data_IF_749493810207
#
_entry.id   IF_749493810207
#
_cell.length_a   1.000
_cell.length_b   1.000
_cell.length_c   1.000
_cell.angle_alpha   90.00
_cell.angle_beta   90.00
_cell.angle_gamma   90.00
#
_symmetry.space_group_name_H-M   'P 1'
#
loop_
_entity.id
_entity.type
_entity.pdbx_description
1 polymer ?
#
# COMPACT_ATOMS: atom_id res chain seq x y z
N UNK A 1 1.05 7.13 34.33
CA UNK A 1 1.87 8.06 34.23
C UNK A 1 3.04 7.63 33.38
N UNK A 2 3.83 6.42 34.11
CA UNK A 2 5.37 6.22 33.60
C UNK A 2 5.10 5.23 32.12
N UNK A 3 4.10 4.26 32.23
CA UNK A 3 3.85 3.08 31.26
C UNK A 3 3.55 3.52 29.99
N UNK A 4 2.65 4.80 30.02
CA UNK A 4 2.63 5.40 28.67
C UNK A 4 3.51 6.56 28.15
N UNK A 5 4.13 6.81 29.11
CA UNK A 5 5.82 7.71 28.57
C UNK A 5 6.71 6.64 27.90
N UNK A 6 7.03 5.09 28.43
CA UNK A 6 8.19 4.66 27.92
C UNK A 6 7.01 3.83 26.49
N UNK A 7 6.31 3.91 26.34
CA UNK A 7 5.16 3.35 24.95
C UNK A 7 5.82 4.00 24.10
N UNK A 8 5.66 5.58 24.71
CA UNK A 8 6.03 6.46 23.26
C UNK A 8 7.49 6.86 22.92
N UNK A 9 7.97 7.05 23.94
CA UNK A 9 10.12 6.58 23.68
C UNK A 9 10.06 5.62 22.74
N UNK A 10 9.36 4.21 23.10
CA UNK A 10 9.87 2.93 22.52
C UNK A 10 9.03 3.45 20.98
N UNK A 11 7.99 4.16 20.51
CA UNK A 11 7.50 4.49 18.83
C UNK A 11 8.83 5.54 18.58
N UNK A 12 8.83 6.55 19.52
CA UNK A 12 10.38 7.39 18.91
C UNK A 12 11.15 7.03 18.56
N UNK A 13 12.01 6.40 19.40
CA UNK A 13 13.12 5.45 19.16
C UNK A 13 13.01 4.58 17.36
N UNK A 14 12.02 3.72 17.48
CA UNK A 14 11.68 2.99 15.84
C UNK A 14 11.99 4.24 15.13
N UNK A 15 11.15 5.17 15.04
CA UNK A 15 10.99 5.78 14.14
C UNK A 15 12.60 6.95 13.86
N UNK A 16 13.36 6.69 14.85
CA UNK A 16 14.82 7.53 14.71
C UNK A 16 15.91 6.21 13.74
N UNK A 17 15.34 4.99 13.80
CA UNK A 17 16.16 3.66 13.55
C UNK A 17 15.49 4.08 11.60
N UNK A 18 14.56 4.42 11.39
CA UNK A 18 13.78 4.54 9.97
C UNK A 18 14.65 5.40 9.34
N UNK A 19 15.28 6.29 9.58
CA UNK A 19 16.07 7.35 8.87
C UNK A 19 17.28 6.96 9.16
N UNK A 20 18.29 5.80 9.50
CA UNK A 20 18.92 5.54 9.09
C UNK A 20 19.99 4.61 8.11
N UNK A 21 18.93 4.83 7.12
CA UNK A 21 19.43 4.54 5.85
C UNK A 21 19.80 5.65 5.10
N UNK A 22 20.89 6.00 5.71
CA UNK A 22 21.65 7.26 5.69
C UNK A 22 22.76 6.91 4.59
N UNK A 23 23.21 6.72 3.08
CA UNK A 23 24.05 6.97 2.19
C UNK A 23 25.52 6.33 2.99
N UNK A 24 25.75 5.59 2.61
CA UNK A 24 27.25 5.00 3.10
C UNK A 24 27.76 6.12 2.05
N UNK A 25 28.41 6.83 2.67
CA UNK A 25 29.47 7.74 1.77
C UNK A 25 30.95 6.69 1.72
N UNK A 26 30.90 6.38 0.59
CA UNK A 26 31.77 5.11 -0.01
C UNK A 26 33.05 7.11 0.10
N UNK A 27 34.04 6.75 0.51
CA UNK A 27 35.39 7.21 0.42
C UNK A 27 35.92 6.55 -0.93
N UNK A 28 35.27 7.07 -2.00
CA UNK A 28 35.50 6.26 -3.65
C UNK A 28 36.89 7.67 -3.35
N UNK A 29 38.29 6.92 -3.15
CA UNK A 29 39.68 7.43 -4.25
C UNK A 29 39.16 8.02 -5.25
N UNK A 30 39.02 9.65 -4.85
CA UNK A 30 38.63 10.23 -6.52
C UNK A 30 39.93 9.83 -7.38
N UNK A 31 39.81 9.02 -8.27
CA UNK A 31 40.18 8.57 -9.41
C UNK A 31 40.18 9.84 -10.18
N UNK A 32 41.08 10.92 -10.20
CA UNK A 32 41.19 12.31 -11.11
C UNK A 32 40.92 11.60 -12.59
N UNK A 33 39.67 11.91 -13.22
CA UNK A 33 40.17 11.44 -14.85
C UNK A 33 40.20 12.54 -15.19
N UNK A 34 41.52 12.28 -16.23
CA UNK A 34 41.90 13.23 -17.38
C UNK A 34 41.07 14.41 -17.86
N UNK A 35 41.48 15.41 -17.76
CA UNK A 35 40.37 16.82 -18.45
C UNK A 35 40.24 16.78 -19.86
N UNK A 36 41.34 15.90 -20.71
CA UNK A 36 40.93 15.54 -22.15
C UNK A 36 39.72 14.69 -22.44
N UNK A 37 39.76 13.50 -20.95
CA UNK A 37 39.13 12.62 -20.88
C UNK A 37 37.48 12.56 -20.46
N UNK A 38 37.69 14.09 -19.44
CA UNK A 38 36.33 14.54 -19.63
C UNK A 38 35.71 15.61 -20.74
N UNK A 39 36.59 15.98 -21.05
CA UNK A 39 35.80 17.11 -22.41
C UNK A 39 35.26 16.49 -23.28
N UNK A 40 35.90 14.97 -23.86
CA UNK A 40 35.18 13.83 -24.90
C UNK A 40 34.23 13.41 -24.53
N UNK A 41 34.24 13.27 -23.01
CA UNK A 41 33.49 12.49 -22.59
C UNK A 41 31.57 13.30 -22.61
N UNK A 42 31.57 14.75 -22.15
CA UNK A 42 30.53 15.62 -21.96
C UNK A 42 30.19 16.21 -23.64
N UNK A 43 30.87 16.28 -24.73
CA UNK A 43 30.82 16.61 -26.00
C UNK A 43 30.46 15.39 -26.57
N UNK A 44 30.84 14.22 -26.09
CA UNK A 44 29.81 12.88 -26.87
C UNK A 44 28.21 13.03 -26.35
N UNK A 45 28.36 13.03 -25.02
CA UNK A 45 27.08 12.82 -24.24
C UNK A 45 25.88 13.86 -24.73
N UNK A 46 26.82 15.56 -25.17
CA UNK A 46 25.48 16.40 -25.83
C UNK A 46 25.33 15.73 -26.88
N UNK A 47 26.18 15.71 -27.96
CA UNK A 47 26.01 15.16 -29.08
C UNK A 47 24.82 14.09 -29.14
N UNK A 48 25.18 12.60 -28.04
CA UNK A 48 24.48 11.74 -28.05
C UNK A 48 23.11 12.37 -27.80
N UNK A 49 22.31 13.32 -26.71
CA UNK A 49 21.44 13.65 -27.06
C UNK A 49 20.70 14.48 -27.94
N UNK A 50 21.39 15.56 -28.80
CA UNK A 50 20.95 15.86 -29.96
C UNK A 50 20.59 14.83 -30.80
N UNK A 51 21.65 13.90 -31.08
CA UNK A 51 21.08 12.78 -32.00
C UNK A 51 19.87 11.88 -31.66
N UNK A 52 19.66 11.90 -30.48
CA UNK A 52 18.64 11.34 -29.56
C UNK A 52 16.86 12.20 -29.38
N UNK A 53 17.30 13.23 -29.45
CA UNK A 53 16.63 14.49 -30.30
C UNK A 53 15.57 14.46 -31.41
N UNK A 54 16.47 14.16 -32.27
CA UNK A 54 16.46 14.00 -33.76
C UNK A 54 15.72 12.65 -34.62
N UNK A 55 16.24 11.21 -33.75
CA UNK A 55 15.53 9.97 -33.84
C UNK A 55 14.06 10.32 -33.32
N UNK A 56 14.05 11.14 -32.28
CA UNK A 56 12.38 10.90 -31.77
C UNK A 56 11.31 11.88 -32.91
N UNK A 57 12.55 13.04 -32.78
CA UNK A 57 11.70 13.88 -34.14
C UNK A 57 11.45 13.77 -35.51
N UNK A 58 12.45 12.67 -35.88
CA UNK A 58 12.34 12.04 -37.19
C UNK A 58 11.41 10.59 -37.32
N UNK A 59 10.80 10.43 -36.28
CA UNK A 59 9.97 9.21 -35.83
C UNK A 59 10.94 7.57 -36.17
N UNK A 60 11.91 7.57 -36.25
CA UNK A 60 13.44 6.55 -36.63
C UNK A 60 13.91 5.50 -35.76
N UNK A 61 13.16 6.04 -34.32
CA UNK A 61 13.46 4.76 -32.85
C UNK A 61 13.43 3.63 -33.19
N UNK A 62 12.37 2.73 -34.34
CA UNK A 62 12.78 1.47 -34.46
C UNK A 62 13.56 1.06 -35.65
N UNK A 63 14.66 2.12 -35.98
CA UNK A 63 15.81 1.30 -36.93
C UNK A 63 16.94 1.15 -35.50
N UNK A 64 16.69 1.46 -34.58
CA UNK A 64 17.36 1.28 -33.06
C UNK A 64 17.15 -0.08 -32.57
N UNK A 65 16.00 -0.59 -32.53
CA UNK A 65 15.87 -1.85 -31.48
C UNK A 65 16.35 -2.99 -31.52
N UNK A 66 17.50 -3.21 -32.04
CA UNK A 66 18.41 -3.87 -31.88
C UNK A 66 20.04 -3.88 -30.90
N UNK A 67 19.76 -1.51 -30.43
CA UNK A 67 20.90 -2.01 -29.99
C UNK A 67 20.14 -1.48 -28.52
N UNK A 68 19.80 -2.21 -27.39
CA UNK A 68 19.06 -2.33 -26.21
C UNK A 68 19.30 -1.34 -25.35
N UNK A 69 20.53 -0.73 -25.20
CA UNK A 69 21.07 0.53 -24.17
C UNK A 69 20.83 1.43 -25.14
N UNK A 70 20.53 2.09 -26.64
CA UNK A 70 20.60 3.29 -27.17
C UNK A 70 18.92 3.21 -27.81
N UNK A 71 18.44 2.34 -27.93
CA UNK A 71 16.71 1.89 -27.81
C UNK A 71 15.60 2.00 -26.50
N UNK A 72 16.48 1.87 -25.32
CA UNK A 72 15.84 2.29 -24.32
C UNK A 72 16.33 3.81 -23.65
N UNK A 73 17.08 4.20 -24.26
CA UNK A 73 17.71 5.79 -24.16
C UNK A 73 16.72 6.42 -24.71
N UNK A 74 16.55 5.97 -26.23
CA UNK A 74 15.64 7.20 -27.16
C UNK A 74 13.85 6.97 -26.33
N UNK A 75 13.53 5.76 -26.07
CA UNK A 75 12.25 5.86 -24.89
C UNK A 75 12.58 6.67 -24.22
N UNK A 76 13.50 6.71 -23.28
CA UNK A 76 13.52 7.55 -21.83
C UNK A 76 13.65 8.85 -22.44
N UNK A 77 14.35 9.57 -23.43
CA UNK A 77 14.37 10.70 -24.05
C UNK A 77 12.76 11.26 -24.68
N UNK A 78 12.27 10.31 -25.32
CA UNK A 78 10.69 10.05 -25.75
C UNK A 78 10.09 10.98 -24.39
N UNK A 79 9.98 10.08 -23.28
CA UNK A 79 8.85 10.27 -22.11
C UNK A 79 9.60 11.76 -22.09
N UNK A 80 10.94 12.01 -21.44
CA UNK A 80 11.34 13.29 -20.62
C UNK A 80 10.99 14.75 -21.66
N UNK A 81 10.92 14.17 -23.04
CA UNK A 81 10.55 16.07 -23.69
C UNK A 81 9.23 15.87 -23.80
N UNK A 82 8.45 14.84 -23.58
CA UNK A 82 6.82 15.57 -23.36
C UNK A 82 6.92 16.27 -22.14
N UNK A 83 7.69 16.35 -20.87
CA UNK A 83 7.32 17.20 -19.73
C UNK A 83 8.68 18.49 -20.09
N UNK A 84 9.64 18.26 -20.70
CA UNK A 84 10.67 18.99 -20.00
C UNK A 84 10.15 20.70 -21.63
N UNK A 85 9.48 19.84 -22.75
CA UNK A 85 9.03 20.95 -23.71
C UNK A 85 10.18 20.77 -24.85
N UNK A 86 10.36 22.12 -25.38
CA UNK A 86 11.62 22.64 -26.34
C UNK A 86 12.77 22.99 -25.94
N UNK A 87 13.41 22.02 -26.94
CA UNK A 87 15.23 22.34 -26.19
C UNK A 87 15.57 23.04 -27.36
N UNK A 88 16.51 24.07 -27.33
CA UNK A 88 17.10 24.73 -28.58
C UNK A 88 18.60 24.53 -27.86
N UNK A 89 19.24 23.62 -29.21
CA UNK A 89 20.56 23.21 -29.21
C UNK A 89 21.42 24.16 -30.29
N UNK A 90 20.89 25.16 -30.61
CA UNK A 90 21.39 25.93 -31.66
C UNK A 90 22.30 27.47 -30.70
N UNK A 91 21.92 27.65 -30.01
CA UNK A 91 22.19 28.59 -29.49
C UNK A 91 23.44 28.57 -28.32
N UNK A 92 24.53 29.49 -28.39
CA UNK A 92 25.83 29.11 -28.14
C UNK A 92 26.38 30.43 -27.37
N UNK A 93 25.41 30.77 -26.69
CA UNK A 93 26.09 32.93 -26.01
C UNK A 93 27.31 32.99 -25.95
N UNK A 94 28.02 31.96 -25.09
CA UNK A 94 29.18 32.26 -24.60
C UNK A 94 30.48 31.66 -25.07
N UNK A 95 30.01 30.95 -26.61
CA UNK A 95 30.91 30.41 -27.47
C UNK A 95 31.98 29.35 -27.17
N UNK A 96 31.67 28.66 -26.14
CA UNK A 96 32.08 27.53 -25.78
C UNK A 96 32.14 26.27 -26.26
N UNK A 97 31.12 26.14 -27.52
CA UNK A 97 31.01 25.03 -28.22
C UNK A 97 29.89 24.26 -28.21
N UNK A 98 29.61 24.05 -26.88
CA UNK A 98 28.02 23.69 -26.14
C UNK A 98 27.01 24.28 -26.06
N UNK A 99 25.68 24.23 -26.43
CA UNK A 99 24.62 24.59 -26.34
C UNK A 99 24.00 24.95 -25.01
N UNK A 100 23.17 26.37 -25.11
CA UNK A 100 23.13 26.99 -23.67
C UNK A 100 22.40 26.17 -22.70
N UNK A 101 21.79 24.95 -23.87
CA UNK A 101 20.56 24.16 -22.84
C UNK A 101 21.61 23.41 -22.34
N UNK A 102 22.46 23.32 -22.22
CA UNK A 102 23.64 22.27 -21.33
C UNK A 102 24.10 22.77 -20.29
N UNK A 103 23.19 22.95 -18.96
CA UNK A 103 23.76 23.68 -18.10
C UNK A 103 24.28 23.00 -17.13
N UNK A 104 24.09 21.88 -16.41
CA UNK A 104 25.25 21.14 -15.35
C UNK A 104 25.47 19.56 -15.67
N UNK A 105 26.97 19.45 -15.54
CA UNK A 105 27.65 18.17 -16.29
C UNK A 105 28.48 17.69 -15.18
N UNK A 106 28.55 16.33 -14.89
CA UNK A 106 29.19 15.18 -13.83
C UNK A 106 29.88 14.22 -14.61
N UNK A 107 30.98 13.56 -14.08
CA UNK A 107 31.14 12.58 -14.31
C UNK A 107 31.82 11.71 -13.15
N UNK A 108 30.89 10.35 -12.48
CA UNK A 108 31.41 10.06 -11.86
C UNK A 108 32.12 8.52 -12.35
N UNK A 109 32.26 7.50 -11.67
CA UNK A 109 32.54 6.06 -11.65
C UNK A 109 31.68 4.95 -11.11
N UNK A 110 31.48 4.22 -11.70
CA UNK A 110 30.56 2.77 -11.22
C UNK A 110 31.75 2.05 -10.65
N UNK A 111 30.86 1.04 -10.00
CA UNK A 111 31.77 0.25 -9.02
C UNK A 111 32.65 -1.00 -10.43
N UNK A 112 32.41 -0.95 -11.85
CA UNK A 112 32.96 -1.79 -12.65
C UNK A 112 33.92 -1.10 -13.33
N UNK A 113 33.79 0.42 -12.96
CA UNK A 113 34.74 1.58 -13.41
C UNK A 113 34.62 2.14 -14.82
N UNK A 114 33.28 2.07 -15.41
CA UNK A 114 32.30 2.65 -16.23
C UNK A 114 32.17 3.99 -15.71
N UNK A 115 32.34 5.24 -17.07
CA UNK A 115 31.84 6.46 -16.56
C UNK A 115 30.41 6.94 -16.47
N UNK A 116 29.83 7.50 -15.87
CA UNK A 116 28.65 7.96 -15.61
C UNK A 116 28.56 9.06 -16.07
N UNK A 117 27.96 9.78 -17.32
CA UNK A 117 28.35 11.68 -17.31
C UNK A 117 27.02 12.00 -17.22
N UNK A 118 26.57 12.37 -16.55
CA UNK A 118 25.12 13.28 -16.77
C UNK A 118 25.27 14.52 -16.84
N UNK A 119 24.32 15.02 -17.96
CA UNK A 119 24.42 16.55 -18.51
C UNK A 119 23.24 16.79 -18.05
N UNK A 120 22.79 17.96 -17.67
CA UNK A 120 21.42 18.62 -17.52
C UNK A 120 21.35 19.19 -18.42
N UNK A 121 20.05 18.82 -18.83
CA UNK A 121 19.67 19.38 -20.01
C UNK A 121 17.89 20.75 -19.95
N UNK A 122 18.28 21.76 -20.03
CA UNK A 122 17.16 22.69 -19.83
C UNK A 122 16.38 23.18 -21.28
N UNK A 123 14.62 22.38 -21.16
CA UNK A 123 14.20 22.73 -21.89
C UNK A 123 13.23 23.96 -21.55
N UNK A 124 12.05 24.27 -22.49
CA UNK A 124 11.20 25.96 -22.30
C UNK A 124 10.43 25.20 -21.08
N UNK A 125 9.92 24.21 -20.43
CA UNK A 125 9.06 23.92 -19.32
C UNK A 125 9.63 23.46 -17.80
N UNK A 126 11.05 22.63 -17.88
CA UNK A 126 11.55 21.87 -17.00
C UNK A 126 13.24 21.43 -17.48
N UNK A 127 14.27 20.78 -16.31
CA UNK A 127 15.15 20.27 -16.77
C UNK A 127 15.02 19.03 -16.76
N UNK A 128 15.82 18.11 -17.47
CA UNK A 128 16.16 16.85 -17.21
C UNK A 128 17.89 16.76 -17.07
N UNK A 129 17.78 15.46 -16.56
CA UNK A 129 19.50 14.86 -16.03
C UNK A 129 19.29 13.50 -17.24
N UNK A 130 20.11 14.22 -18.47
CA UNK A 130 20.50 12.82 -19.21
C UNK A 130 21.99 12.45 -18.72
N UNK A 131 21.64 11.30 -18.72
CA UNK A 131 22.61 10.44 -17.91
C UNK A 131 23.21 9.17 -19.17
N UNK A 132 24.54 9.13 -19.57
CA UNK A 132 25.14 8.40 -20.10
C UNK A 132 26.32 7.19 -19.44
N UNK A 133 25.90 5.91 -19.74
CA UNK A 133 27.51 5.08 -19.02
C UNK A 133 27.94 4.61 -20.18
N UNK A 134 28.91 5.02 -19.93
CA UNK A 134 30.26 4.78 -20.98
C UNK A 134 31.23 3.38 -20.53
N UNK A 135 30.95 2.26 -21.33
CA UNK A 135 31.57 1.27 -21.08
C UNK A 135 33.44 1.43 -20.34
N UNK A 136 33.75 1.37 -19.68
CA UNK A 136 35.45 1.30 -19.40
C UNK A 136 36.56 1.87 -20.89
N UNK A 137 36.10 0.97 -22.01
CA UNK A 137 36.85 0.85 -23.25
C UNK A 137 36.34 2.36 -24.11
N UNK A 138 34.98 2.87 -23.12
CA UNK A 138 34.48 3.75 -23.86
C UNK A 138 34.18 3.66 -26.05
N UNK A 139 34.24 2.05 -25.69
CA UNK A 139 33.67 1.94 -26.85
C UNK A 139 32.37 1.44 -27.26
N UNK A 140 31.48 1.19 -26.18
CA UNK A 140 30.09 1.18 -26.04
C UNK A 140 29.52 1.66 -24.95
N UNK A 141 27.85 1.76 -25.19
CA UNK A 141 27.13 2.07 -24.14
C UNK A 141 26.59 0.78 -22.80
N UNK A 142 26.65 1.13 -21.99
CA UNK A 142 26.43 0.49 -20.71
C UNK A 142 25.01 0.87 -20.25
N UNK A 143 24.07 2.13 -20.63
CA UNK A 143 23.10 2.06 -20.81
C UNK A 143 23.11 4.14 -20.91
N UNK A 144 21.19 4.46 -20.99
CA UNK A 144 21.42 5.83 -21.27
C UNK A 144 20.17 5.71 -20.58
N UNK A 145 20.00 6.99 -20.39
CA UNK A 145 18.65 7.26 -19.20
C UNK A 145 18.42 8.87 -19.42
N UNK A 146 16.89 9.27 -19.17
CA UNK A 146 16.90 10.78 -18.94
C UNK A 146 15.70 10.79 -17.62
N UNK A 147 16.23 11.45 -16.94
CA UNK A 147 15.26 12.16 -15.76
C UNK A 147 14.42 13.36 -15.57
N UNK A 148 13.52 13.09 -15.79
CA UNK A 148 13.13 14.64 -15.40
C UNK A 148 13.34 15.36 -14.19
N UNK A 149 13.81 16.65 -13.81
CA UNK A 149 13.44 17.09 -12.55
C UNK A 149 12.56 17.73 -12.43
N UNK A 150 11.87 17.14 -11.16
CA UNK A 150 10.71 17.38 -10.88
C UNK A 150 11.12 18.96 -9.30
N UNK A 151 10.03 19.69 -9.36
CA UNK A 151 10.32 20.38 -8.21
C UNK A 151 9.60 20.03 -6.96
N UNK A 152 10.22 20.08 -5.57
CA UNK A 152 9.78 19.41 -4.18
C UNK A 152 8.38 19.73 -4.52
N UNK A 153 7.81 20.31 -4.90
CA UNK A 153 6.26 20.87 -4.90
C UNK A 153 5.86 19.62 -5.93
N UNK A 154 5.98 19.11 -6.88
CA UNK A 154 5.62 18.54 -8.00
C UNK A 154 5.74 17.25 -7.11
N UNK A 155 6.54 16.98 -6.38
CA UNK A 155 6.74 15.44 -5.83
C UNK A 155 5.90 15.33 -4.98
N UNK A 156 5.98 16.31 -3.70
CA UNK A 156 4.67 16.89 -2.88
C UNK A 156 3.46 16.44 -3.45
N UNK A 157 3.25 17.09 -4.70
CA UNK A 157 1.58 16.77 -5.13
C UNK A 157 1.51 15.62 -6.13
N UNK A 158 2.29 14.70 -6.44
CA UNK A 158 2.54 13.06 -6.51
C UNK A 158 2.65 12.35 -5.56
N UNK A 159 2.90 12.08 -4.62
CA UNK A 159 2.72 11.82 -3.48
C UNK A 159 1.82 11.93 -2.61
N UNK A 160 1.48 13.13 -2.17
CA UNK A 160 0.04 13.54 -1.87
C UNK A 160 -1.44 12.95 -2.88
N UNK A 161 -1.47 12.89 -4.30
CA UNK A 161 -2.35 12.12 -4.71
C UNK A 161 -2.37 10.34 -4.65
N UNK A 162 -0.75 10.19 -4.46
CA UNK A 162 -1.04 8.72 -4.59
C UNK A 162 -0.93 8.17 -3.18
N UNK A 163 -0.77 8.83 -2.02
CA UNK A 163 -1.31 8.61 -0.62
C UNK A 163 -2.81 8.54 -0.29
N UNK A 164 -3.14 9.96 -1.12
CA UNK A 164 -4.75 9.93 -1.60
C UNK A 164 -5.07 8.48 -1.77
N UNK A 165 -5.08 8.55 -2.65
CA UNK A 165 -5.34 7.16 -3.48
C UNK A 165 -5.41 6.08 -2.76
N UNK A 166 -4.54 5.51 -2.17
CA UNK A 166 -3.95 4.71 -1.48
C UNK A 166 -4.73 4.18 -0.26
N UNK A 167 -4.66 5.29 0.70
CA UNK A 167 -5.16 5.76 1.84
C UNK A 167 -7.28 5.90 1.63
N UNK A 168 -6.87 6.33 0.99
CA UNK A 168 -8.42 6.89 0.35
C UNK A 168 -9.72 6.14 -0.04
N UNK A 169 -8.94 5.18 -0.73
CA UNK A 169 -9.33 3.87 -0.78
C UNK A 169 -9.92 2.99 0.26
N UNK A 170 -8.60 2.44 0.86
CA UNK A 170 -9.28 2.16 2.10
C UNK A 170 -10.20 2.48 3.09
N UNK A 171 -10.06 3.66 3.64
CA UNK A 171 -10.97 4.39 4.23
C UNK A 171 -12.40 4.36 3.88
N UNK A 172 -12.37 4.35 2.21
CA UNK A 172 -13.79 4.25 1.59
C UNK A 172 -14.62 3.23 1.56
N UNK A 173 -13.93 1.98 1.71
CA UNK A 173 -14.00 0.58 1.51
C UNK A 173 -14.51 0.65 3.92
N UNK A 174 -13.35 0.84 4.59
CA UNK A 174 -14.19 0.79 5.94
C UNK A 174 -15.34 1.65 5.91
N UNK A 175 -15.81 2.62 5.66
CA UNK A 175 -16.83 3.75 5.39
C UNK A 175 -17.99 2.44 4.92
N UNK A 176 -18.01 2.31 3.67
CA UNK A 176 -18.80 1.41 3.17
C UNK A 176 -19.31 0.11 3.76
N UNK A 177 -18.69 -1.10 4.36
CA UNK A 177 -18.63 -1.67 5.50
C UNK A 177 -19.08 -1.45 7.29
N UNK A 178 -18.90 -0.13 7.38
CA UNK A 178 -19.19 0.34 8.76
C UNK A 178 -20.99 0.72 8.39
N UNK A 179 -21.20 1.37 7.05
CA UNK A 179 -22.44 1.34 6.80
C UNK A 179 -23.58 0.34 6.65
N UNK A 180 -23.26 -0.76 6.16
CA UNK A 180 -23.48 -1.98 5.84
C UNK A 180 -23.59 -2.70 7.20
N UNK A 181 -22.94 -2.47 7.69
CA UNK A 181 -22.85 -3.26 9.16
C UNK A 181 -24.20 -2.76 10.49
N UNK A 182 -24.35 -1.33 9.83
CA UNK A 182 -25.22 -0.48 10.33
C UNK A 182 -26.66 -0.54 10.40
N UNK A 183 -26.33 -0.81 8.73
CA UNK A 183 -28.30 -1.24 8.02
C UNK A 183 -28.07 -1.94 8.60
N UNK A 184 -27.54 -3.41 8.74
CA UNK A 184 -27.82 -4.63 9.58
C UNK A 184 -28.68 -4.89 10.62
N UNK A 185 -27.87 -4.30 11.18
CA UNK A 185 -28.13 -4.05 13.08
C UNK A 185 -29.79 -3.20 13.11
N UNK A 186 -29.55 -2.13 11.94
CA UNK A 186 -31.08 -1.53 11.99
C UNK A 186 -32.70 -2.36 11.90
N UNK A 187 -32.14 -3.34 10.93
CA UNK A 187 -33.17 -4.10 10.36
C UNK A 187 -33.02 -5.45 11.38
N UNK A 188 -32.12 -5.90 11.90
CA UNK A 188 -32.10 -6.79 12.89
C UNK A 188 -33.03 -6.78 14.54
N UNK A 189 -32.55 -5.16 14.70
CA UNK A 189 -33.28 -4.50 15.99
C UNK A 189 -34.82 -4.50 15.56
N UNK A 190 -35.09 -4.21 14.23
CA UNK A 190 -36.35 -4.30 13.71
C UNK A 190 -37.15 -5.13 13.50
N UNK A 191 -36.54 -6.30 13.26
CA UNK A 191 -37.68 -7.65 13.10
C UNK A 191 -37.74 -8.21 14.51
N UNK A 192 -36.38 -8.31 15.48
CA UNK A 192 -36.71 -8.50 17.34
C UNK A 192 -37.75 -7.57 17.73
N UNK A 193 -37.92 -6.41 17.10
CA UNK A 193 -38.89 -5.81 18.03
C UNK A 193 -40.51 -6.31 17.70
N UNK A 194 -40.50 -6.73 16.50
CA UNK A 194 -41.88 -7.29 15.94
C UNK A 194 -41.89 -8.37 16.64
N UNK A 195 -41.06 -9.11 16.69
CA UNK A 195 -41.15 -10.67 17.38
C UNK A 195 -41.31 -10.86 18.84
N UNK A 196 -41.02 -9.45 19.33
CA UNK A 196 -41.29 -9.88 20.90
C UNK A 196 -42.76 -8.76 20.68
N UNK A 197 -43.17 -8.01 19.87
CA UNK A 197 -44.20 -7.91 19.78
C UNK A 197 -45.32 -8.62 20.09
N UNK A 198 -45.27 -9.43 18.66
CA UNK A 198 -45.92 -10.62 18.15
C UNK A 198 -45.80 -11.95 19.49
N UNK A 199 -45.24 -11.81 20.14
CA UNK A 199 -45.11 -13.25 21.39
C UNK A 199 -45.77 -12.51 22.69
N UNK A 200 -45.67 -10.96 22.55
CA UNK A 200 -46.47 -10.79 23.74
C UNK A 200 -47.69 -10.59 23.92
N UNK A 201 -48.38 -10.14 22.37
CA UNK A 201 -49.61 -10.75 21.99
C UNK A 201 -50.06 -11.84 22.14
N UNK A 202 -49.31 -13.31 21.38
CA UNK A 202 -49.83 -14.23 21.88
C UNK A 202 -49.71 -14.84 23.31
N UNK A 203 -49.12 -14.15 24.23
CA UNK A 203 -49.19 -14.16 25.88
C UNK A 203 -50.19 -13.82 26.21
N UNK A 204 -50.62 -12.06 25.81
CA UNK A 204 -51.80 -11.65 26.11
C UNK A 204 -53.26 -12.38 25.88
N UNK A 205 -53.63 -12.73 24.55
CA UNK A 205 -54.64 -13.31 24.12
C UNK A 205 -54.38 -14.75 24.87
N UNK A 206 -53.43 -15.78 25.05
CA UNK A 206 -53.30 -16.79 26.19
C UNK A 206 -53.73 -16.74 27.53
N UNK A 207 -53.48 -15.86 27.79
CA UNK A 207 -54.46 -14.76 29.32
C UNK A 207 -55.62 -14.51 29.38
N UNK A 208 -56.07 -14.46 28.25
CA UNK A 208 -57.62 -13.91 28.08
C UNK A 208 -58.71 -15.00 27.98
N UNK A 209 -57.69 -16.28 26.82
CA UNK A 209 -58.75 -17.42 27.07
C UNK A 209 -58.57 -18.24 28.21
N UNK A 210 -57.41 -18.42 28.96
CA UNK A 210 -57.03 -18.68 30.40
C UNK A 210 -58.40 -18.46 31.19
N UNK A 211 -58.44 -16.73 31.42
CA UNK A 211 -59.28 -16.18 32.31
C UNK A 211 -60.91 -16.85 32.30
N UNK A 212 -61.40 -17.28 30.34
CA UNK A 212 -62.32 -17.60 29.96
C UNK A 212 -62.87 -19.14 30.82
N UNK A 213 -61.99 -19.87 31.38
CA UNK A 213 -62.20 -21.16 31.70
C UNK A 213 -62.38 -21.21 33.44
N UNK A 214 -62.49 -20.39 33.71
CA UNK A 214 -62.39 -20.51 35.27
C UNK A 214 -64.03 -20.33 36.15
N UNK A 215 -64.36 -21.58 35.50
CA UNK A 215 -65.53 -22.29 36.55
C UNK A 215 -65.83 -22.88 36.55
N UNK A 216 -65.21 -23.77 38.01
CA UNK A 216 -65.92 -25.12 37.93
C UNK A 216 -64.76 -25.80 38.80
N UNK A 217 -64.81 -26.06 39.82
CA UNK A 217 -64.04 -27.58 40.66
C UNK A 217 -63.07 -28.01 41.55
N UNK A 218 -62.84 -28.25 41.95
CA UNK A 218 -62.44 -28.05 44.00
C UNK A 218 -61.10 -28.63 44.10
N UNK A 219 -60.68 -28.01 44.92
CA UNK A 219 -59.61 -28.06 45.91
C UNK A 219 -59.19 -29.94 45.92
N UNK A 220 -57.62 -29.92 45.62
CA UNK A 220 -57.00 -30.72 46.35
C UNK A 220 -55.32 -30.58 46.31
N UNK A 221 -54.55 -30.90 47.21
CA UNK A 221 -53.51 -30.69 47.06
C UNK A 221 -52.03 -30.31 46.40
N UNK A 222 -51.36 -29.37 47.23
CA UNK A 222 -50.10 -29.50 47.58
C UNK A 222 -48.53 -29.99 46.56
N UNK A 223 -48.04 -29.11 45.64
CA UNK A 223 -46.64 -29.21 46.00
C UNK A 223 -46.28 -27.88 45.28
N UNK A 224 -45.17 -27.67 45.90
CA UNK A 224 -44.28 -26.61 45.22
C UNK A 224 -43.14 -26.86 44.55
N UNK A 225 -42.36 -25.86 44.42
CA UNK A 225 -42.14 -25.65 42.95
C UNK A 225 -41.12 -25.88 42.28
N UNK A 226 -40.71 -26.47 41.01
CA UNK A 226 -39.81 -26.23 40.21
C UNK A 226 -39.67 -25.55 38.86
N UNK A 227 -39.36 -24.09 39.14
CA UNK A 227 -39.25 -23.10 38.22
C UNK A 227 -37.61 -23.41 38.58
N UNK A 228 -36.99 -22.93 37.29
CA UNK A 228 -35.41 -23.24 36.69
C UNK A 228 -34.89 -24.36 35.73
N UNK A 229 -35.93 -25.17 35.15
CA UNK A 229 -35.00 -26.01 33.78
C UNK A 229 -35.13 -26.07 32.65
N UNK A 230 -35.18 -24.45 32.08
CA UNK A 230 -35.74 -24.38 30.88
C UNK A 230 -34.51 -23.39 30.33
N UNK A 231 -33.47 -23.31 30.89
CA UNK A 231 -32.54 -22.50 30.02
C UNK A 231 -30.74 -23.41 30.53
N UNK A 232 -31.25 -24.46 31.15
CA UNK A 232 -29.77 -25.30 31.14
C UNK A 232 -29.39 -26.27 29.84
N UNK A 233 -30.98 -26.05 29.16
CA UNK A 233 -30.80 -26.97 27.78
C UNK A 233 -30.28 -26.51 26.74
N UNK A 234 -30.80 -25.42 26.71
CA UNK A 234 -30.04 -24.62 25.78
C UNK A 234 -28.17 -24.28 25.80
N UNK A 235 -28.52 -23.78 26.96
CA UNK A 235 -26.87 -23.59 27.01
C UNK A 235 -25.89 -24.68 26.68
N UNK A 236 -26.47 -26.24 27.63
CA UNK A 236 -25.75 -27.23 27.19
C UNK A 236 -25.87 -27.35 25.18
N UNK A 237 -26.70 -27.34 24.76
CA UNK A 237 -26.64 -27.47 23.15
C UNK A 237 -25.66 -26.40 22.70
N UNK A 238 -25.65 -25.52 23.40
CA UNK A 238 -24.49 -24.30 22.46
C UNK A 238 -23.38 -24.79 23.12
N UNK A 239 -22.88 -25.15 23.83
CA UNK A 239 -21.63 -25.54 24.40
C UNK A 239 -21.55 -27.00 23.73
N UNK A 240 -22.25 -27.98 23.52
CA UNK A 240 -21.86 -29.05 22.70
C UNK A 240 -21.83 -28.88 21.37
N UNK A 241 -22.67 -27.78 20.58
CA UNK A 241 -22.67 -27.64 19.06
C UNK A 241 -21.01 -26.84 18.88
N UNK A 242 -20.62 -26.00 20.04
CA UNK A 242 -19.23 -25.42 19.89
C UNK A 242 -18.11 -26.36 19.94
N UNK A 243 -18.09 -27.35 21.23
CA UNK A 243 -17.19 -28.31 20.94
C UNK A 243 -17.08 -29.74 20.11
N UNK A 244 -18.08 -29.74 19.13
CA UNK A 244 -18.20 -30.10 18.20
C UNK A 244 -17.48 -29.48 16.55
N UNK A 245 -17.69 -28.25 16.76
CA UNK A 245 -17.47 -27.67 15.91
C UNK A 245 -15.46 -27.22 15.63
N UNK A 246 -15.08 -26.78 17.32
CA UNK A 246 -13.81 -26.97 17.70
C UNK A 246 -13.30 -28.30 17.04
N UNK A 247 -13.60 -29.60 17.45
CA UNK A 247 -12.95 -30.93 17.14
C UNK A 247 -12.91 -30.85 15.75
N UNK A 248 -14.10 -30.49 14.65
CA UNK A 248 -13.88 -31.03 13.24
C UNK A 248 -12.86 -29.79 12.64
N UNK A 249 -12.28 -28.91 13.28
CA UNK A 249 -11.75 -27.99 12.76
C UNK A 249 -9.79 -28.56 13.27
N UNK A 250 -9.81 -29.37 14.49
CA UNK A 250 -8.35 -30.22 14.81
C UNK A 250 -8.33 -31.29 14.19
N UNK A 251 -7.80 -31.07 13.31
CA UNK A 251 -7.35 -32.75 12.61
C UNK A 251 -7.78 -33.89 12.65
N UNK A 252 -8.42 -34.87 11.44
CA UNK A 252 -8.65 -36.14 11.13
C UNK A 252 -7.82 -36.91 11.86
N UNK A 253 -7.51 -37.23 13.25
CA UNK A 253 -7.31 -38.43 13.93
C UNK A 253 -8.03 -38.74 15.55
N UNK A 254 -8.90 -39.37 15.58
CA UNK A 254 -8.98 -40.09 16.49
C UNK A 254 -10.74 -40.57 16.69
N UNK A 255 -11.37 -41.75 16.31
CA UNK A 255 -12.49 -42.42 16.49
C UNK A 255 -13.81 -41.81 17.01
N UNK A 256 -14.46 -41.95 15.93
CA UNK A 256 -16.17 -41.72 16.12
C UNK A 256 -17.16 -41.97 17.17
N UNK A 257 -16.43 -41.49 18.82
CA UNK A 257 -17.11 -41.83 19.86
C UNK A 257 -17.69 -40.45 20.29
N UNK A 258 -18.72 -40.60 20.27
CA UNK A 258 -20.01 -38.76 20.56
C UNK A 258 -19.08 -38.92 21.72
N UNK A 259 -19.24 -37.51 22.35
CA UNK A 259 -18.49 -37.11 23.88
C UNK A 259 -20.03 -36.69 24.29
N UNK A 260 -20.35 -37.28 26.05
CA UNK A 260 -21.56 -37.46 26.57
C UNK A 260 -21.27 -36.26 27.90
N UNK A 261 -22.24 -35.21 27.49
CA UNK A 261 -21.92 -34.12 28.95
C UNK A 261 -22.25 -34.64 30.01
N UNK A 262 -21.53 -34.85 31.19
CA UNK A 262 -22.42 -35.42 32.69
C UNK A 262 -22.70 -34.83 33.72
N UNK A 263 -21.48 -33.71 33.72
CA UNK A 263 -22.32 -32.59 34.38
C UNK A 263 -21.51 -31.23 34.50
N UNK A 264 -22.09 -30.13 34.50
CA UNK A 264 -21.78 -28.71 34.65
C UNK A 264 -22.37 -28.23 35.75
N UNK A 265 -21.25 -27.68 36.27
CA UNK A 265 -20.88 -26.96 37.86
C UNK A 265 -20.35 -25.21 37.21
N UNK A 266 -21.34 -24.60 37.57
CA UNK A 266 -21.16 -22.72 37.93
C UNK A 266 -20.08 -22.18 38.90
N UNK A 267 -19.14 -22.09 38.98
CA UNK A 267 -18.23 -21.62 40.15
C UNK A 267 -18.69 -19.91 39.55
N UNK A 268 -19.17 -20.21 41.16
CA UNK A 268 -19.22 -18.05 41.36
C UNK A 268 -18.28 -17.34 41.74
N UNK A 269 -17.61 -16.59 40.85
CA UNK A 269 -16.83 -15.35 41.50
C UNK A 269 -16.68 -14.79 42.48
N UNK A 270 -16.00 -14.92 43.62
CA UNK A 270 -16.13 -14.17 44.92
C UNK A 270 -15.71 -12.55 44.26
#
# INVERSE_FOLDING_TARGET
>A
MRKKLIGFLAVLTCFVFLTACGSSAQNDEVQEIPQETQSLLYSNTEMTAQQMDQVVTDGTMEDYKDYAAVYSGIQSWESAKEEIGNIDFTTDADGNGSADCFTDKSITLDEDGNYIVTVEVAGDQKTADFVVTYVKSLEDYAGIVTNVNYSFSELMQQAGLNTLLGMGTTFFVLILLSLIIAGFGRIFTSLEKKRIEDARKKDEEAKKNADSFVTAVPAANQAAPAAHAADDGALIAVIAAAVTAYREQAEPAVAPDGFVVRKIRRIGRK
#
